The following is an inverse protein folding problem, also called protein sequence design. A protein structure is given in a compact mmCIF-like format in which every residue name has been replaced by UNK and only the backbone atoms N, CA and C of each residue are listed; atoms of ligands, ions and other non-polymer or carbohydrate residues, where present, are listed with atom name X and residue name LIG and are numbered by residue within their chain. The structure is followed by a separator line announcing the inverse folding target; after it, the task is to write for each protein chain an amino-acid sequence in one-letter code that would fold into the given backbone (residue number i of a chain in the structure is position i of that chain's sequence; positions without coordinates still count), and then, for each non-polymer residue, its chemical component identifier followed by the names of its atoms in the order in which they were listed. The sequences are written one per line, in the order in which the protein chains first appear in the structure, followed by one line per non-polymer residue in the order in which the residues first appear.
data_IF_443555551968
#
_entry.id   IF_443555551968
#
_cell.length_a   1.000
_cell.length_b   1.000
_cell.length_c   1.000
_cell.angle_alpha   90.00
_cell.angle_beta   90.00
_cell.angle_gamma   90.00
#
_symmetry.space_group_name_H-M   'P 1'
#
loop_
_entity.id
_entity.type
_entity.pdbx_description
1 polymer ?
#
# COMPACT_ATOMS: atom_id res chain seq x y z
N UNK A 1 57.80 22.34 -37.69
CA UNK A 1 56.50 21.67 -38.40
C UNK A 1 55.39 21.76 -37.93
N UNK A 2 54.86 23.15 -37.37
CA UNK A 2 53.50 23.97 -38.47
C UNK A 2 52.68 23.42 -38.04
N UNK A 3 51.58 23.36 -37.22
CA UNK A 3 50.50 24.47 -37.79
C UNK A 3 49.64 24.24 -38.46
N UNK A 4 48.26 24.06 -38.57
CA UNK A 4 47.41 25.14 -38.29
C UNK A 4 45.88 24.02 -37.74
N UNK A 5 45.15 24.39 -36.70
CA UNK A 5 44.21 25.63 -36.48
C UNK A 5 43.05 25.82 -37.50
N UNK A 6 41.59 25.32 -37.58
CA UNK A 6 40.88 26.48 -37.95
C UNK A 6 39.55 26.55 -37.08
N UNK A 7 38.78 27.31 -36.56
CA UNK A 7 38.05 27.64 -35.71
C UNK A 7 36.91 28.64 -36.28
N UNK A 8 35.40 28.72 -35.78
CA UNK A 8 33.99 29.41 -36.07
C UNK A 8 33.30 29.10 -36.71
N UNK A 9 32.16 29.30 -36.43
CA UNK A 9 30.95 30.09 -36.90
C UNK A 9 30.65 30.74 -35.56
N UNK A 10 30.25 31.94 -35.77
CA UNK A 10 29.32 32.77 -34.47
C UNK A 10 27.68 32.87 -35.27
N UNK A 11 27.15 33.45 -34.75
CA UNK A 11 25.58 33.78 -34.92
C UNK A 11 25.23 33.50 -34.10
N UNK A 12 24.84 34.90 -32.98
CA UNK A 12 24.59 36.35 -32.68
C UNK A 12 23.26 36.24 -33.20
N UNK A 13 22.27 36.51 -32.60
CA UNK A 13 20.95 36.92 -32.38
C UNK A 13 21.24 37.55 -31.34
N UNK A 14 21.04 39.28 -31.34
CA UNK A 14 20.40 40.14 -30.30
C UNK A 14 19.28 41.34 -30.63
N UNK A 15 18.63 41.02 -29.91
CA UNK A 15 17.54 42.40 -30.17
C UNK A 15 16.70 42.16 -28.96
N UNK A 16 15.69 43.07 -28.05
CA UNK A 16 16.19 44.53 -28.17
C UNK A 16 15.36 44.73 -26.89
N UNK A 17 15.84 44.91 -25.87
CA UNK A 17 15.76 46.13 -24.62
C UNK A 17 14.48 47.27 -24.63
N UNK A 18 13.42 47.24 -24.50
CA UNK A 18 12.72 48.66 -24.35
C UNK A 18 12.07 48.98 -22.77
N UNK A 19 12.77 49.82 -22.44
CA UNK A 19 12.52 50.49 -20.98
C UNK A 19 11.54 51.19 -21.03
N UNK A 20 10.12 51.38 -20.04
CA UNK A 20 9.49 52.61 -20.67
C UNK A 20 8.45 52.51 -19.43
N UNK A 21 8.70 53.63 -18.10
CA UNK A 21 7.80 54.26 -17.75
C UNK A 21 6.85 54.09 -16.86
N UNK A 22 7.32 54.79 -15.41
CA UNK A 22 6.05 55.13 -14.25
C UNK A 22 4.58 55.27 -14.79
N UNK A 23 3.84 54.66 -14.13
CA UNK A 23 2.65 55.78 -13.28
C UNK A 23 1.26 54.62 -12.68
N UNK A 24 1.26 54.84 -11.32
CA UNK A 24 0.23 54.79 -10.19
C UNK A 24 -1.08 54.81 -10.54
N UNK A 25 -1.63 53.60 -9.70
CA UNK A 25 -3.33 53.25 -8.62
C UNK A 25 -4.45 53.26 -9.91
N UNK A 26 -5.59 52.72 -9.28
CA UNK A 26 -6.12 52.20 -8.11
C UNK A 26 -6.80 50.66 -8.33
N UNK A 27 -6.73 50.13 -7.45
CA UNK A 27 -7.90 48.80 -7.09
C UNK A 27 -8.85 48.43 -8.22
N UNK A 28 -9.02 46.94 -8.77
CA UNK A 28 -9.25 46.19 -8.48
C UNK A 28 -9.16 44.80 -8.01
N UNK A 29 -9.98 44.32 -7.08
CA UNK A 29 -9.91 42.83 -6.30
C UNK A 29 -10.78 42.17 -6.99
N UNK A 30 -9.94 41.73 -8.05
CA UNK A 30 -10.65 40.45 -8.44
C UNK A 30 -10.07 39.32 -7.88
N UNK A 31 -10.68 38.72 -6.90
CA UNK A 31 -10.71 37.28 -6.05
C UNK A 31 -11.61 36.46 -7.05
N UNK A 32 -10.61 36.19 -7.86
CA UNK A 32 -10.68 34.60 -8.83
C UNK A 32 -10.66 33.42 -7.69
N UNK A 33 -11.69 33.18 -6.86
CA UNK A 33 -11.80 32.21 -5.79
C UNK A 33 -11.75 30.87 -6.32
N UNK A 34 -10.22 30.65 -7.04
CA UNK A 34 -9.98 29.59 -7.40
C UNK A 34 -10.30 28.28 -6.34
N UNK A 35 -10.97 27.51 -6.35
CA UNK A 35 -11.42 26.30 -5.54
C UNK A 35 -9.91 25.40 -5.64
N UNK A 36 -9.24 25.48 -4.96
CA UNK A 36 -8.50 24.61 -4.58
C UNK A 36 -8.33 23.39 -3.52
N UNK A 37 -8.87 22.78 -4.45
CA UNK A 37 -8.84 21.24 -3.54
C UNK A 37 -7.02 20.71 -4.02
N UNK A 38 -6.77 21.01 -2.88
CA UNK A 38 -4.70 20.59 -3.12
C UNK A 38 -5.38 19.12 -2.60
N UNK A 39 -5.49 18.48 -3.83
CA UNK A 39 -5.12 16.91 -3.35
C UNK A 39 -3.53 16.64 -3.11
N UNK A 40 -3.36 16.59 -2.11
CA UNK A 40 -2.12 15.91 -1.33
C UNK A 40 -1.51 14.76 -1.93
N UNK A 41 -0.50 15.00 -3.02
CA UNK A 41 0.56 13.54 -3.36
C UNK A 41 0.33 12.48 -2.22
N UNK A 42 0.31 11.11 -3.27
CA UNK A 42 -0.07 9.83 -2.12
C UNK A 42 0.77 9.32 -1.19
N UNK A 43 1.79 9.75 -2.14
CA UNK A 43 3.64 9.55 -0.70
C UNK A 43 3.45 10.49 0.51
N UNK A 44 2.80 11.68 0.08
CA UNK A 44 2.57 12.40 1.46
C UNK A 44 2.04 11.57 2.32
N UNK A 45 1.05 11.22 2.35
CA UNK A 45 -0.02 10.20 3.04
C UNK A 45 1.02 8.70 4.33
N UNK A 46 1.62 8.33 3.00
CA UNK A 46 3.08 7.55 3.53
C UNK A 46 3.73 7.70 4.26
N UNK A 47 4.59 9.05 3.98
CA UNK A 47 5.24 10.08 4.64
C UNK A 47 4.82 10.42 5.92
N UNK A 48 3.49 10.93 5.73
CA UNK A 48 2.97 11.73 7.59
C UNK A 48 2.97 10.15 8.40
N UNK A 49 2.03 8.65 7.93
CA UNK A 49 2.57 7.83 8.73
C UNK A 49 3.78 7.43 9.41
N UNK A 50 5.04 7.21 8.55
CA UNK A 50 5.80 6.96 8.62
C UNK A 50 6.74 7.99 9.91
N UNK A 51 6.18 9.21 9.52
CA UNK A 51 6.75 10.51 10.29
C UNK A 51 6.51 10.66 11.94
N UNK A 52 5.09 10.39 11.82
CA UNK A 52 3.83 10.99 12.97
C UNK A 52 3.73 8.87 13.79
N UNK A 53 4.36 7.96 12.61
CA UNK A 53 3.54 6.79 14.02
C UNK A 53 5.24 5.77 14.05
N UNK A 54 4.52 4.72 15.15
CA UNK A 54 5.79 4.06 15.48
C UNK A 54 5.73 2.65 15.76
N UNK A 55 5.93 1.68 15.59
CA UNK A 55 5.85 -0.10 15.57
C UNK A 55 4.83 -0.24 14.67
N UNK A 56 4.89 0.41 13.20
CA UNK A 56 3.86 -0.03 12.70
C UNK A 56 4.38 -1.43 11.84
N UNK A 57 3.18 -2.48 12.02
CA UNK A 57 3.51 -3.51 11.97
C UNK A 57 1.88 -4.31 11.13
N UNK A 58 1.96 -5.25 10.56
CA UNK A 58 0.98 -6.05 10.47
C UNK A 58 0.40 -7.21 11.60
N UNK A 59 -0.69 -7.29 12.48
CA UNK A 59 -1.14 -8.40 13.17
C UNK A 59 -2.36 -9.25 12.75
N UNK A 60 -2.36 -10.47 12.71
CA UNK A 60 -1.35 -11.14 13.97
C UNK A 60 -0.15 -11.54 13.03
N UNK A 61 0.98 -11.13 13.98
CA UNK A 61 2.46 -11.27 13.41
C UNK A 61 2.61 -12.94 13.31
N UNK A 62 2.16 -13.05 12.05
CA UNK A 62 2.38 -14.62 11.80
C UNK A 62 3.81 -14.53 11.16
N UNK A 63 4.92 -15.35 11.02
CA UNK A 63 6.04 -15.71 10.72
C UNK A 63 5.29 -15.39 9.39
N UNK A 64 6.08 -15.31 7.75
CA UNK A 64 6.16 -15.65 6.56
C UNK A 64 5.81 -17.13 6.14
N UNK A 65 5.82 -17.96 7.42
CA UNK A 65 6.17 -18.97 7.10
C UNK A 65 4.73 -19.55 6.32
N UNK A 66 5.00 -20.26 5.28
CA UNK A 66 4.31 -20.42 4.07
C UNK A 66 2.95 -21.36 4.68
N UNK A 67 2.68 -21.89 5.92
CA UNK A 67 1.56 -22.29 6.67
C UNK A 67 0.85 -22.06 6.87
N UNK A 68 -0.30 -22.45 5.43
CA UNK A 68 -2.27 -21.38 5.66
C UNK A 68 -2.80 -21.79 7.02
N UNK A 69 -3.59 -20.79 7.09
CA UNK A 69 -4.53 -21.23 8.13
C UNK A 69 -5.27 -22.76 7.75
N UNK A 70 -5.45 -23.60 9.03
CA UNK A 70 -6.05 -24.92 8.74
C UNK A 70 -7.52 -24.58 7.79
N UNK A 71 -7.59 -25.34 7.22
CA UNK A 71 -8.67 -25.06 6.24
C UNK A 71 -10.15 -25.34 6.50
N UNK A 72 -11.22 -24.10 6.14
CA UNK A 72 -12.40 -23.87 6.37
C UNK A 72 -12.82 -24.29 5.04
N UNK A 73 -11.98 -25.00 3.92
CA UNK A 73 -12.67 -25.05 2.98
C UNK A 73 -13.19 -26.56 2.59
N UNK A 74 -14.24 -27.08 2.00
CA UNK A 74 -14.84 -28.36 2.17
C UNK A 74 -13.97 -29.14 1.36
N UNK A 75 -13.22 -28.74 0.12
CA UNK A 75 -12.43 -29.81 -0.75
C UNK A 75 -10.94 -30.22 0.14
N UNK A 76 -11.02 -29.77 1.11
CA UNK A 76 -9.66 -30.46 2.01
C UNK A 76 -10.43 -31.51 2.98
N UNK A 77 -11.34 -31.70 2.73
CA UNK A 77 -12.35 -33.24 3.50
C UNK A 77 -11.81 -34.38 3.24
N UNK A 78 -11.85 -34.33 1.32
CA UNK A 78 -11.41 -35.29 1.10
C UNK A 78 -10.20 -36.18 1.16
N UNK A 79 -9.03 -35.56 1.36
CA UNK A 79 -7.47 -35.98 1.75
C UNK A 79 -7.56 -36.79 2.91
N UNK A 80 -8.54 -36.47 4.25
CA UNK A 80 -8.28 -36.97 5.59
C UNK A 80 -9.67 -38.09 5.73
N UNK A 81 -10.57 -38.20 4.59
CA UNK A 81 -11.74 -39.72 4.69
C UNK A 81 -11.04 -40.83 4.71
N UNK A 82 -9.87 -41.50 5.10
CA UNK A 82 -9.52 -42.41 5.31
C UNK A 82 -9.45 -42.88 6.66
N UNK A 83 -9.41 -41.74 7.84
CA UNK A 83 -8.83 -41.86 9.47
C UNK A 83 -10.27 -42.09 9.85
N UNK A 84 -10.96 -42.75 10.55
CA UNK A 84 -12.26 -43.05 10.94
C UNK A 84 -12.00 -41.44 12.42
N UNK A 85 -11.50 -39.97 12.01
CA UNK A 85 -11.58 -38.89 13.02
C UNK A 85 -13.05 -38.19 12.53
N UNK A 86 -13.68 -38.40 13.60
CA UNK A 86 -15.20 -37.30 13.79
C UNK A 86 -15.24 -35.99 13.09
N UNK A 87 -15.42 -35.30 12.31
CA UNK A 87 -14.75 -34.09 11.69
C UNK A 87 -15.15 -32.73 11.80
N UNK A 88 -16.10 -33.15 12.85
CA UNK A 88 -17.10 -32.44 13.39
C UNK A 88 -15.96 -31.34 14.84
N UNK A 89 -14.86 -31.79 15.37
CA UNK A 89 -14.25 -30.73 16.44
C UNK A 89 -13.30 -30.13 15.80
N UNK A 90 -12.49 -30.55 14.34
CA UNK A 90 -11.12 -30.02 14.16
C UNK A 90 -11.29 -28.75 13.47
N UNK A 91 -12.57 -27.59 13.48
CA UNK A 91 -12.77 -26.58 12.86
C UNK A 91 -11.36 -25.49 13.24
N UNK A 92 -10.82 -25.09 12.64
CA UNK A 92 -9.58 -24.28 13.63
C UNK A 92 -10.35 -22.87 13.96
N UNK A 93 -10.53 -21.94 14.92
CA UNK A 93 -10.91 -20.84 15.41
C UNK A 93 -10.69 -19.90 14.01
N UNK A 94 -12.03 -19.47 13.38
CA UNK A 94 -11.65 -17.97 12.37
C UNK A 94 -10.41 -17.03 12.67
N UNK A 95 -9.45 -17.30 11.78
CA UNK A 95 -8.25 -15.80 12.16
C UNK A 95 -8.96 -14.82 12.43
N UNK A 96 -7.99 -14.12 13.66
CA UNK A 96 -8.25 -12.95 13.48
C UNK A 96 -8.17 -11.91 12.06
N UNK A 97 -9.23 -10.92 11.88
CA UNK A 97 -8.84 -10.34 10.71
C UNK A 97 -7.49 -9.26 10.45
N UNK A 98 -6.40 -9.49 9.19
CA UNK A 98 -5.41 -8.53 9.41
C UNK A 98 -5.84 -7.23 9.37
N UNK A 99 -4.59 -6.82 10.37
CA UNK A 99 -4.85 -5.41 10.99
C UNK A 99 -3.59 -4.52 10.39
N UNK A 100 -3.43 -3.59 10.03
CA UNK A 100 -2.29 -2.49 10.32
C UNK A 100 -2.34 -1.94 11.86
N UNK A 101 -1.03 -1.52 13.03
CA UNK A 101 -1.33 -1.34 13.82
C UNK A 101 -0.49 -0.58 14.02
N UNK A 102 -0.62 0.96 14.40
CA UNK A 102 0.80 2.08 15.31
C UNK A 102 0.78 2.28 16.08
N UNK A 103 1.57 3.08 17.08
CA UNK A 103 1.36 4.03 17.69
C UNK A 103 2.05 5.15 17.18
N UNK A 104 0.42 6.41 16.77
CA UNK A 104 0.58 7.37 16.20
C UNK A 104 0.13 8.59 17.22
N UNK A 105 0.71 9.74 16.43
CA UNK A 105 0.09 10.92 17.26
C UNK A 105 1.25 11.55 17.45
N UNK A 106 1.80 13.13 18.21
CA UNK A 106 2.52 13.88 19.06
C UNK A 106 3.43 13.27 19.17
N UNK A 107 4.75 13.16 19.71
CA UNK A 107 6.16 12.34 20.53
C UNK A 107 5.49 12.38 21.88
N UNK A 108 4.81 13.07 22.47
CA UNK A 108 4.53 12.89 24.04
C UNK A 108 3.07 12.61 23.75
N UNK A 109 2.45 12.40 22.92
CA UNK A 109 0.70 11.70 23.61
C UNK A 109 0.32 10.73 22.39
N UNK A 110 1.24 10.06 21.83
CA UNK A 110 1.17 8.98 20.81
C UNK A 110 0.12 7.68 21.54
N UNK A 111 -0.85 7.35 20.44
CA UNK A 111 -1.92 7.01 20.88
C UNK A 111 -1.94 5.36 20.10
N UNK A 112 -2.31 4.34 20.70
CA UNK A 112 -2.39 2.72 19.71
C UNK A 112 -3.93 3.09 18.74
N UNK A 113 -3.09 2.66 17.56
CA UNK A 113 -4.35 2.69 16.37
C UNK A 113 -4.31 1.94 15.29
N UNK A 114 -5.44 1.36 14.71
CA UNK A 114 -5.76 0.16 13.86
C UNK A 114 -6.56 0.34 12.78
N UNK A 115 -6.30 -0.22 11.76
CA UNK A 115 -7.15 -0.44 10.83
C UNK A 115 -7.44 -1.56 10.33
N UNK A 116 -8.40 -2.16 9.56
CA UNK A 116 -8.50 -3.37 9.13
C UNK A 116 -7.91 -3.43 7.64
N UNK A 117 -6.99 -4.34 7.23
CA UNK A 117 -6.34 -4.21 5.72
C UNK A 117 -7.29 -4.10 4.91
N UNK A 118 -8.98 -5.54 4.93
CA UNK A 118 -9.78 -6.09 3.99
C UNK A 118 -10.47 -4.69 3.71
N UNK A 119 -10.71 -3.51 4.62
CA UNK A 119 -11.67 -2.33 4.76
C UNK A 119 -10.64 -1.26 3.61
N UNK A 120 -9.31 -1.27 3.27
CA UNK A 120 -9.04 -0.52 2.37
C UNK A 120 -8.52 -1.35 1.32
N UNK A 121 -8.18 -2.54 1.13
CA UNK A 121 -7.62 -3.44 0.29
C UNK A 121 -8.69 -4.65 -0.60
N UNK A 122 -8.61 -4.53 -2.05
CA UNK A 122 -9.41 -4.89 -2.73
C UNK A 122 -8.64 -6.49 -3.12
N UNK A 123 -8.90 -7.35 -3.79
CA UNK A 123 -8.31 -8.41 -5.06
C UNK A 123 -9.03 -8.26 -6.54
N UNK A 124 -7.99 -7.98 -7.26
CA UNK A 124 -7.85 -8.24 -8.34
C UNK A 124 -7.43 -9.60 -8.77
N UNK A 125 -8.70 -10.43 -9.33
CA UNK A 125 -8.59 -11.25 -9.97
C UNK A 125 -7.69 -12.31 -10.63
N UNK A 126 -7.74 -11.09 -12.10
CA UNK A 126 -7.14 -10.99 -12.98
C UNK A 126 -6.07 -10.80 -13.16
N UNK A 127 -5.17 -10.09 -12.19
CA UNK A 127 -3.88 -9.66 -11.97
C UNK A 127 -3.71 -10.49 -11.10
N UNK A 128 -4.14 -11.05 -9.50
CA UNK A 128 -4.14 -11.87 -9.05
C UNK A 128 -3.31 -11.27 -7.84
N UNK A 129 -3.95 -9.89 -7.56
CA UNK A 129 -2.74 -9.12 -6.59
C UNK A 129 -4.14 -8.18 -6.30
N UNK A 130 -3.39 -7.79 -4.58
CA UNK A 130 -3.89 -6.66 -3.82
C UNK A 130 -3.85 -5.44 -4.99
N UNK A 131 -5.16 -4.56 -4.57
CA UNK A 131 -5.23 -3.01 -4.89
C UNK A 131 -5.80 -2.51 -3.87
N UNK A 132 -5.69 -1.15 -4.06
CA UNK A 132 -6.57 0.10 -3.60
C UNK A 132 -7.98 0.11 -3.14
N UNK A 133 -8.65 -0.55 -2.58
CA UNK A 133 -9.96 -0.28 -2.41
C UNK A 133 -10.67 -0.31 -1.53
N UNK A 134 -11.94 0.73 -0.98
CA UNK A 134 -12.08 0.69 0.33
C UNK A 134 -13.59 -0.33 -0.10
N UNK A 135 -13.67 -0.89 1.43
CA UNK A 135 -13.96 -2.10 1.66
C UNK A 135 -13.96 -3.06 0.76
N UNK A 136 -12.74 -3.13 -0.10
CA UNK A 136 -12.69 -4.24 -1.18
C UNK A 136 -12.82 -5.79 -0.76
N UNK A 137 -12.37 -6.16 0.83
CA UNK A 137 -12.51 -7.21 1.14
C UNK A 137 -10.97 -8.24 0.61
N UNK A 138 -9.91 -7.72 0.00
CA UNK A 138 -8.99 -8.40 -0.75
C UNK A 138 -8.29 -9.37 -0.49
N UNK A 139 -7.60 -9.36 0.80
CA UNK A 139 -7.26 -10.47 1.71
C UNK A 139 -7.99 -11.42 2.07
N UNK A 140 -9.26 -11.39 2.39
CA UNK A 140 -10.78 -12.34 2.52
C UNK A 140 -10.78 -13.54 1.12
N UNK A 141 -10.91 -12.31 -0.28
CA UNK A 141 -11.31 -12.83 -1.26
C UNK A 141 -9.89 -13.62 -2.17
N UNK A 142 -8.62 -12.92 -2.14
CA UNK A 142 -7.26 -13.71 -2.38
C UNK A 142 -6.68 -15.00 -1.44
N UNK A 143 -7.60 -15.30 -0.27
CA UNK A 143 -7.51 -15.99 0.86
C UNK A 143 -5.91 -15.99 1.25
N UNK A 144 -6.56 -14.49 1.59
CA UNK A 144 -4.32 -14.45 1.96
C UNK A 144 -4.19 -14.52 3.43
N UNK A 145 -2.84 -14.60 4.22
CA UNK A 145 -2.67 -14.87 5.20
C UNK A 145 -0.80 -14.54 5.29
N UNK A 146 -0.41 -14.55 6.28
CA UNK A 146 1.02 -14.10 6.74
C UNK A 146 1.37 -13.29 6.34
N UNK A 147 0.51 -11.76 6.65
CA UNK A 147 0.94 -10.43 5.93
C UNK A 147 1.80 -9.93 6.81
N UNK A 148 2.59 -9.31 6.16
CA UNK A 148 3.95 -8.29 6.83
C UNK A 148 4.05 -7.18 6.53
N UNK A 149 4.62 -6.19 6.55
CA UNK A 149 4.63 -4.77 6.85
C UNK A 149 5.75 -4.58 6.20
N UNK A 150 6.63 -3.79 5.63
CA UNK A 150 8.08 -3.76 5.43
C UNK A 150 8.28 -1.89 4.64
N UNK A 151 8.75 -1.05 6.14
CA UNK A 151 9.14 0.39 4.98
C UNK A 151 10.29 0.06 4.46
N UNK A 152 9.86 0.69 3.40
CA UNK A 152 11.15 0.63 2.36
C UNK A 152 11.65 2.48 2.22
N UNK A 153 11.14 3.20 2.46
CA UNK A 153 11.79 4.50 2.30
C UNK A 153 10.71 5.41 3.72
N UNK A 154 11.00 6.39 3.65
CA UNK A 154 10.18 7.45 4.53
C UNK A 154 9.22 7.60 3.76
N UNK A 155 8.75 7.70 2.33
CA UNK A 155 7.46 7.86 1.38
C UNK A 155 7.14 6.60 0.87
N UNK A 156 7.93 5.56 0.86
CA UNK A 156 7.23 4.16 0.66
C UNK A 156 7.63 3.01 1.49
N UNK A 157 6.37 1.76 1.15
CA UNK A 157 6.02 0.38 2.09
C UNK A 157 5.86 -0.20 0.83
N UNK A 158 5.56 -1.64 1.72
CA UNK A 158 5.47 -2.81 0.73
C UNK A 158 4.69 -4.23 2.28
N UNK A 159 3.27 -4.15 1.37
CA UNK A 159 2.86 -5.04 2.44
C UNK A 159 2.96 -6.53 1.76
N UNK A 160 3.63 -7.77 2.27
CA UNK A 160 3.04 -8.65 1.85
C UNK A 160 2.72 -9.93 2.52
N UNK A 161 1.92 -10.56 1.50
CA UNK A 161 1.09 -11.60 2.04
C UNK A 161 1.53 -13.24 1.07
N UNK A 162 0.77 -14.23 1.63
CA UNK A 162 0.66 -15.53 0.80
C UNK A 162 -0.71 -15.36 0.55
N UNK A 163 -1.13 -15.75 -0.78
CA UNK A 163 -2.34 -15.81 -1.18
C UNK A 163 -2.48 -17.05 -1.78
N UNK A 164 -3.80 -17.82 -1.72
CA UNK A 164 -3.73 -19.46 -1.99
C UNK A 164 -4.59 -19.33 -3.17
N UNK A 165 -5.37 -18.01 -4.13
CA UNK A 165 -6.11 -17.93 -5.15
C UNK A 165 -5.13 -17.14 -6.25
N UNK A 166 -4.15 -18.58 -6.53
CA UNK A 166 -3.03 -18.21 -7.84
C UNK A 166 -3.13 -19.39 -8.32
N UNK A 167 -2.84 -18.97 -9.66
CA UNK A 167 -2.65 -19.91 -10.88
C UNK A 167 -0.90 -20.60 -11.05
N UNK A 168 0.03 -19.55 -10.47
CA UNK A 168 1.20 -20.03 -10.44
C UNK A 168 1.87 -19.75 -9.35
N UNK A 169 2.87 -20.58 -8.79
CA UNK A 169 3.07 -20.71 -7.36
C UNK A 169 3.05 -21.98 -6.85
N UNK A 170 3.49 -23.02 -6.95
CA UNK A 170 3.06 -24.67 -6.30
C UNK A 170 4.31 -24.36 -4.99
N UNK A 171 3.59 -24.36 -3.66
CA UNK A 171 3.92 -23.81 -2.27
C UNK A 171 3.79 -25.07 -1.60
N UNK A 172 4.85 -26.16 -1.06
CA UNK A 172 4.90 -26.90 0.09
C UNK A 172 4.72 -26.43 1.39
N UNK A 173 3.29 -26.22 2.37
CA UNK A 173 3.27 -25.32 3.02
C UNK A 173 3.44 -26.08 4.19
N UNK A 174 3.37 -27.56 3.94
CA UNK A 174 3.61 -28.72 5.56
C UNK A 174 4.47 -29.60 4.33
N UNK A 175 5.35 -30.61 4.73
CA UNK A 175 6.15 -31.45 4.50
C UNK A 175 4.79 -32.75 3.34
N UNK A 176 4.68 -32.66 2.11
CA UNK A 176 3.67 -33.64 1.77
C UNK A 176 2.51 -32.86 1.15
N UNK A 177 2.00 -31.37 2.01
CA UNK A 177 0.85 -31.11 1.25
C UNK A 177 1.25 -29.64 0.71
N UNK A 178 1.13 -29.79 -0.78
CA UNK A 178 1.42 -28.70 -1.50
C UNK A 178 -0.22 -27.50 -1.88
N UNK A 179 -0.01 -26.10 -1.81
CA UNK A 179 -0.92 -25.91 -2.38
C UNK A 179 -0.36 -24.50 -3.34
N UNK A 180 -1.42 -24.20 -4.32
CA UNK A 180 -1.39 -23.15 -5.21
C UNK A 180 -1.42 -21.44 -4.92
N UNK A 181 -0.27 -21.04 -3.96
CA UNK A 181 0.24 -20.26 -3.08
C UNK A 181 1.21 -19.18 -3.80
N UNK A 182 1.20 -18.05 -3.66
CA UNK A 182 2.19 -17.05 -3.73
C UNK A 182 2.09 -16.14 -3.35
N UNK A 183 3.50 -15.17 -2.66
CA UNK A 183 3.69 -14.32 -2.08
C UNK A 183 3.64 -12.71 -2.81
N UNK A 184 1.95 -12.38 -2.70
CA UNK A 184 1.37 -11.14 -3.35
C UNK A 184 2.26 -9.93 -2.76
N UNK A 185 2.65 -8.78 -3.44
CA UNK A 185 2.65 -7.40 -2.92
C UNK A 185 2.05 -6.57 -3.17
N UNK A 186 1.67 -5.90 -2.59
CA UNK A 186 1.01 -4.57 -2.20
C UNK A 186 1.52 -2.83 -1.75
N UNK A 187 1.90 -2.11 -2.48
CA UNK A 187 3.14 -1.42 -2.91
C UNK A 187 2.19 0.40 -2.72
N UNK A 188 0.07 0.31 -3.46
CA UNK A 188 0.46 1.35 -2.99
C UNK A 188 0.37 2.15 -2.05
N UNK A 189 1.03 3.24 -2.65
CA UNK A 189 1.75 4.22 -1.44
C UNK A 189 0.03 5.13 -1.10
N UNK A 190 -0.04 5.80 0.17
CA UNK A 190 -1.16 6.63 0.42
C UNK A 190 -2.67 6.01 0.39
N UNK A 191 -2.70 4.39 0.61
CA UNK A 191 -3.97 4.12 0.66
C UNK A 191 -4.31 4.13 2.18
N UNK A 192 -3.31 4.51 2.92
CA UNK A 192 -4.13 4.79 4.83
C UNK A 192 -3.61 6.49 4.78
N UNK A 193 -4.41 7.05 6.07
CA UNK A 193 -4.22 8.05 6.18
C UNK A 193 -4.18 8.18 7.74
N UNK A 194 -3.66 9.45 8.02
CA UNK A 194 -3.44 9.71 9.69
C UNK A 194 -4.51 10.69 9.74
N UNK A 195 -6.03 10.42 10.20
CA UNK A 195 -6.54 11.98 10.66
C UNK A 195 -6.39 12.12 12.43
N UNK A 196 -5.97 12.99 12.94
CA UNK A 196 -5.99 13.37 14.17
C UNK A 196 -5.24 12.16 15.37
N UNK A 197 -4.31 11.32 14.30
CA UNK A 197 -3.15 10.43 15.28
C UNK A 197 -3.91 8.91 15.32
N UNK A 198 -4.81 9.05 14.40
CA UNK A 198 -6.14 7.35 13.67
C UNK A 198 -5.76 7.06 12.65
N UNK A 199 -5.35 6.12 12.09
CA UNK A 199 -4.98 5.14 10.89
C UNK A 199 -6.60 4.86 10.03
N UNK A 200 -6.72 5.78 8.81
CA UNK A 200 -8.10 5.24 8.04
C UNK A 200 -7.34 5.06 6.76
N UNK A 201 -8.79 4.15 6.19
CA UNK A 201 -8.50 4.06 4.38
C UNK A 201 -8.37 5.79 4.21
N UNK A 202 -8.18 5.63 3.08
CA UNK A 202 -7.67 6.68 2.14
C UNK A 202 -9.06 6.82 1.72
N UNK A 203 -9.58 7.91 0.93
CA UNK A 203 -10.75 7.94 0.62
C UNK A 203 -10.45 8.50 -1.13
N UNK A 204 -10.17 7.79 -1.51
CA UNK A 204 -10.10 8.21 -3.61
C UNK A 204 -11.42 8.40 -3.95
N UNK A 205 -12.00 10.00 -3.93
CA UNK A 205 -13.27 10.34 -3.90
C UNK A 205 -13.81 9.96 -4.68
N UNK A 206 -15.13 9.16 -4.92
CA UNK A 206 -15.79 9.08 -5.94
C UNK A 206 -16.04 9.30 -7.02
#
# INVERSE_FOLDING_TARGET
MFDTLVTAIVALCLSVSITGGLATQPGVEVQSATNGGHQRPLNQYTRDIHDQCRNIQVLPLRSIQNIPPAPGRPEDRFALEHSEINVTDLQPPPLPPARLVASCGSPHRRRWTEVRLDNCLGWDAAGERLIAQPNGYGLQRGACWGCKYFPISREKFRVVCFCDNVTQGLLTVIPGIDRMAAGKTFDQDGVWRLINGQLQCQNWGS
#
